data_IF_682704433198
#
_entry.id   IF_682704433198
#
_cell.length_a   1.000
_cell.length_b   1.000
_cell.length_c   1.000
_cell.angle_alpha   90.00
_cell.angle_beta   90.00
_cell.angle_gamma   90.00
#
_symmetry.space_group_name_H-M   'P 1'
#
loop_
_entity.id
_entity.type
_entity.pdbx_description
1 polymer ?
#
# COMPACT_ATOMS: atom_id res chain seq x y z
N UNK A 1 18.03 28.54 -0.45
CA UNK A 1 18.57 27.60 -1.59
C UNK A 1 18.17 26.36 -0.70
N UNK A 2 17.51 25.60 -1.45
CA UNK A 2 17.69 23.92 -0.94
C UNK A 2 19.03 23.17 -0.67
N UNK A 3 19.37 22.75 -0.07
CA UNK A 3 20.23 21.67 0.20
C UNK A 3 20.41 20.45 -0.05
N UNK A 4 18.88 19.90 0.04
CA UNK A 4 18.52 18.45 -0.01
C UNK A 4 18.28 18.30 -1.80
N UNK A 5 19.44 17.12 -2.23
CA UNK A 5 19.84 16.51 -3.74
C UNK A 5 19.22 15.22 -3.58
N UNK A 6 19.31 15.05 -5.27
CA UNK A 6 19.07 13.14 -5.47
C UNK A 6 20.09 13.36 -6.54
N UNK A 7 21.21 12.65 -6.07
CA UNK A 7 22.47 12.36 -6.71
C UNK A 7 22.52 11.00 -6.94
N UNK A 8 23.06 10.62 -8.24
CA UNK A 8 22.95 9.54 -8.65
C UNK A 8 25.00 8.61 -8.20
N UNK A 9 24.47 7.32 -7.11
CA UNK A 9 25.99 6.99 -7.09
C UNK A 9 26.47 5.69 -7.74
N UNK A 10 27.71 5.79 -7.27
CA UNK A 10 28.93 4.61 -7.88
C UNK A 10 28.31 3.32 -8.43
N UNK A 11 26.96 3.23 -7.93
CA UNK A 11 26.30 1.77 -7.95
C UNK A 11 25.06 1.74 -8.78
N UNK A 12 24.77 2.76 -9.48
CA UNK A 12 23.89 3.50 -10.40
C UNK A 12 22.73 3.61 -9.52
N UNK A 13 22.23 3.88 -8.64
CA UNK A 13 21.22 3.59 -7.55
C UNK A 13 21.24 5.08 -7.30
N UNK A 14 20.03 5.74 -7.36
CA UNK A 14 19.74 7.45 -6.58
C UNK A 14 19.68 7.31 -5.41
N UNK A 15 20.19 8.22 -4.82
CA UNK A 15 20.43 9.05 -3.07
C UNK A 15 20.25 10.38 -2.89
N UNK A 16 19.24 10.26 -1.88
CA UNK A 16 18.87 11.64 -1.21
C UNK A 16 19.82 12.36 -0.66
N UNK A 17 20.88 13.45 -0.43
CA UNK A 17 21.79 13.63 -0.18
C UNK A 17 21.40 14.94 0.98
N UNK A 18 21.17 14.24 2.24
CA UNK A 18 20.48 15.23 3.16
C UNK A 18 21.62 16.42 4.20
N UNK A 19 21.21 17.30 3.79
CA UNK A 19 21.43 18.39 4.93
C UNK A 19 21.84 18.44 5.99
N UNK A 20 22.92 19.06 6.91
CA UNK A 20 23.25 18.89 8.12
C UNK A 20 22.15 19.45 8.64
N UNK A 21 21.47 20.47 8.34
CA UNK A 21 20.27 21.33 8.82
C UNK A 21 18.84 20.06 9.04
N UNK A 22 18.84 19.03 7.72
CA UNK A 22 17.74 18.23 8.42
C UNK A 22 18.25 17.12 9.42
N UNK A 23 19.44 16.28 8.99
CA UNK A 23 19.97 15.28 9.65
C UNK A 23 19.50 15.60 11.33
N UNK A 24 20.12 17.30 11.87
CA UNK A 24 20.40 17.86 12.88
C UNK A 24 18.28 17.50 13.72
N UNK A 25 17.76 17.16 12.85
CA UNK A 25 16.01 16.81 13.24
C UNK A 25 15.77 15.66 13.34
N UNK A 26 16.84 14.67 12.85
CA UNK A 26 16.34 13.35 12.56
C UNK A 26 15.63 12.07 13.61
N UNK A 27 16.86 12.60 15.10
CA UNK A 27 16.21 11.93 16.12
C UNK A 27 15.23 12.46 17.33
N UNK A 28 14.82 13.87 16.40
CA UNK A 28 13.97 14.35 16.94
C UNK A 28 12.66 14.33 16.78
N UNK A 29 12.64 13.55 15.10
CA UNK A 29 11.46 13.23 14.48
C UNK A 29 11.07 11.88 14.97
N UNK A 30 11.86 10.88 15.16
CA UNK A 30 12.05 9.52 15.31
C UNK A 30 11.47 9.13 16.78
N UNK A 31 11.72 10.26 17.80
CA UNK A 31 10.62 10.56 18.99
C UNK A 31 9.63 10.82 18.80
N UNK A 32 9.56 11.90 18.08
CA UNK A 32 8.19 12.24 17.82
C UNK A 32 7.00 11.40 17.12
N UNK A 33 7.51 10.67 16.25
CA UNK A 33 7.00 9.24 15.24
C UNK A 33 6.53 8.47 16.73
N UNK A 34 7.45 8.17 17.47
CA UNK A 34 7.26 7.05 18.47
C UNK A 34 6.21 7.84 19.59
N UNK A 35 6.22 9.14 19.85
CA UNK A 35 5.31 9.29 20.72
C UNK A 35 3.85 9.45 20.52
N UNK A 36 3.82 9.60 19.13
CA UNK A 36 2.90 9.78 18.12
C UNK A 36 2.00 8.33 18.64
N UNK A 37 2.77 7.57 17.92
CA UNK A 37 2.17 6.39 17.67
C UNK A 37 1.58 5.46 19.19
N UNK A 38 2.70 5.43 20.21
CA UNK A 38 2.41 5.45 21.54
C UNK A 38 1.53 6.30 21.95
N UNK A 39 1.03 7.25 21.69
CA UNK A 39 -0.64 8.42 22.12
C UNK A 39 0.15 8.93 23.64
N UNK A 40 1.68 9.15 23.47
CA UNK A 40 2.29 10.00 24.62
C UNK A 40 2.18 11.62 24.60
N UNK A 41 2.03 11.99 23.56
CA UNK A 41 2.07 13.49 23.32
C UNK A 41 0.48 14.18 23.22
N UNK A 42 0.31 15.04 23.86
CA UNK A 42 -1.03 15.64 23.08
C UNK A 42 -0.72 16.52 21.55
N UNK A 43 -1.66 15.75 20.86
CA UNK A 43 -2.01 16.16 19.26
C UNK A 43 -0.98 17.84 18.77
N UNK A 44 -1.70 18.82 19.91
CA UNK A 44 -1.00 20.53 19.47
C UNK A 44 0.13 20.10 20.27
N UNK A 45 0.97 19.36 20.70
CA UNK A 45 1.73 19.55 21.33
C UNK A 45 3.19 19.75 19.83
N UNK A 46 2.76 18.02 18.94
CA UNK A 46 3.15 17.62 17.95
C UNK A 46 3.08 18.24 16.69
N UNK A 47 1.78 19.31 16.38
CA UNK A 47 1.72 20.30 15.44
C UNK A 47 2.59 21.21 15.44
N UNK A 48 2.92 22.09 17.01
CA UNK A 48 3.44 22.89 17.40
C UNK A 48 5.10 22.45 16.80
N UNK A 49 5.43 21.30 17.00
CA UNK A 49 6.81 21.18 16.89
C UNK A 49 6.97 20.30 15.64
N UNK A 50 6.29 20.12 14.51
CA UNK A 50 6.68 19.62 13.57
C UNK A 50 6.29 20.81 12.39
N UNK A 51 5.43 21.91 13.01
CA UNK A 51 5.73 22.97 12.13
C UNK A 51 6.94 24.01 12.37
N UNK A 52 6.99 24.11 13.85
CA UNK A 52 8.30 24.87 13.99
C UNK A 52 10.18 23.84 12.99
N UNK A 53 9.92 22.87 13.32
CA UNK A 53 10.48 21.82 12.04
C UNK A 53 10.66 22.69 10.60
N UNK A 54 9.44 22.55 9.96
CA UNK A 54 9.25 22.86 9.14
C UNK A 54 9.41 24.45 8.43
N UNK A 55 9.38 25.39 9.44
CA UNK A 55 9.71 26.91 9.52
C UNK A 55 11.13 26.79 9.31
N UNK A 56 12.12 26.55 10.39
CA UNK A 56 13.49 26.57 10.60
C UNK A 56 14.14 25.65 9.25
N UNK A 57 13.74 24.38 9.13
CA UNK A 57 14.15 23.67 7.86
C UNK A 57 13.02 23.07 6.94
N UNK A 58 12.45 24.01 5.87
CA UNK A 58 11.60 23.88 4.73
C UNK A 58 12.04 22.35 3.84
N UNK A 59 13.30 21.86 4.22
CA UNK A 59 13.15 21.16 3.35
C UNK A 59 13.52 19.54 3.80
N UNK A 60 13.00 19.75 5.26
CA UNK A 60 12.61 17.86 6.28
C UNK A 60 11.13 17.63 5.48
N UNK A 61 11.50 17.06 4.94
CA UNK A 61 10.22 16.12 3.93
C UNK A 61 9.21 15.21 4.92
N UNK A 62 9.97 14.72 6.19
CA UNK A 62 9.44 14.13 6.80
C UNK A 62 8.60 14.49 7.57
N UNK A 63 8.89 15.66 7.89
CA UNK A 63 8.14 16.56 9.26
C UNK A 63 6.98 16.84 8.45
N UNK A 64 7.17 17.20 7.50
CA UNK A 64 5.75 17.27 6.40
C UNK A 64 4.96 16.07 6.35
N UNK A 65 5.35 14.72 6.30
CA UNK A 65 4.91 13.34 6.36
C UNK A 65 4.46 13.64 7.26
N UNK A 66 5.14 13.24 8.78
CA UNK A 66 4.53 12.98 9.65
C UNK A 66 3.22 14.49 10.60
N UNK A 67 3.26 15.65 9.81
CA UNK A 67 2.43 16.56 10.50
C UNK A 67 1.40 16.12 9.47
N UNK A 68 0.91 15.70 8.07
CA UNK A 68 -0.13 15.24 7.37
C UNK A 68 -0.90 14.32 8.17
N UNK A 69 -0.26 13.20 8.78
CA UNK A 69 -0.59 12.67 9.25
C UNK A 69 -1.39 12.49 10.91
N UNK A 70 -0.87 13.77 11.64
CA UNK A 70 -1.36 13.76 12.62
C UNK A 70 -2.40 14.92 12.54
N UNK A 71 -2.31 15.59 11.72
CA UNK A 71 -3.82 16.08 11.06
C UNK A 71 -4.99 15.05 10.56
N UNK A 72 -4.60 14.18 9.59
CA UNK A 72 -5.50 13.42 9.01
C UNK A 72 -6.12 12.34 10.76
N UNK A 73 -5.25 12.11 11.53
CA UNK A 73 -6.10 11.31 12.58
C UNK A 73 -6.68 12.03 13.99
N UNK A 74 -6.05 13.75 13.32
CA UNK A 74 -7.40 15.08 14.32
C UNK A 74 -8.21 15.15 13.59
N UNK A 75 -8.80 14.46 12.50
CA UNK A 75 -9.91 15.16 11.37
C UNK A 75 -10.05 15.74 11.12
N UNK A 76 -8.35 16.39 10.30
CA UNK A 76 -8.18 17.71 9.80
C UNK A 76 -7.79 17.33 8.56
N UNK A 77 -8.74 16.96 7.71
CA UNK A 77 -8.35 16.33 6.08
C UNK A 77 -8.41 17.46 5.38
N UNK A 78 -8.51 18.83 4.93
CA UNK A 78 -7.84 20.30 4.63
C UNK A 78 -6.48 19.82 5.01
N UNK A 79 -6.30 20.46 6.12
CA UNK A 79 -4.75 20.69 6.70
C UNK A 79 -3.80 19.18 6.16
N UNK A 80 -4.34 18.26 6.31
CA UNK A 80 -3.60 17.11 6.01
C UNK A 80 -2.99 16.93 4.92
N UNK A 81 -3.83 16.91 4.03
CA UNK A 81 -4.24 17.32 2.00
C UNK A 81 -2.55 18.48 2.07
N UNK A 82 -3.33 19.57 2.28
CA UNK A 82 -2.48 20.74 2.16
C UNK A 82 -0.99 20.65 2.49
N UNK A 83 -0.89 19.98 3.67
CA UNK A 83 0.65 19.65 4.18
C UNK A 83 1.50 18.27 3.26
N UNK A 84 0.97 18.06 3.08
CA UNK A 84 1.49 16.56 2.27
C UNK A 84 1.45 17.12 0.70
N UNK A 85 0.39 17.51 -0.11
CA UNK A 85 0.61 19.02 -1.26
C UNK A 85 1.79 19.69 -1.06
N UNK A 86 2.18 20.27 -0.27
CA UNK A 86 3.44 21.25 0.22
C UNK A 86 4.70 20.82 -0.05
N UNK A 87 4.15 19.34 0.48
CA UNK A 87 5.61 18.71 1.18
C UNK A 87 5.81 18.09 -0.58
N UNK A 88 5.14 17.52 -1.65
CA UNK A 88 5.30 16.60 -2.70
C UNK A 88 5.90 17.93 -3.53
N UNK A 89 5.70 19.04 -3.51
CA UNK A 89 5.85 20.11 -4.15
C UNK A 89 7.27 20.45 -4.09
N UNK A 90 7.74 20.28 -2.90
CA UNK A 90 8.98 20.63 -2.58
C UNK A 90 9.71 19.16 -2.61
N UNK A 91 9.50 17.89 -3.03
CA UNK A 91 10.35 16.43 -2.74
C UNK A 91 10.32 16.68 -4.43
N UNK A 92 9.58 16.81 -5.29
CA UNK A 92 9.69 17.25 -7.11
C UNK A 92 10.06 17.81 -7.48
N UNK A 93 10.29 18.68 -6.43
CA UNK A 93 11.15 19.56 -7.40
C UNK A 93 12.90 19.18 -7.29
N UNK A 94 13.31 18.49 -6.64
CA UNK A 94 14.57 18.06 -6.34
C UNK A 94 15.05 16.91 -7.28
N UNK A 95 14.22 16.38 -8.05
CA UNK A 95 14.13 15.49 -8.75
C UNK A 95 15.20 16.28 -10.15
N UNK A 96 16.14 15.46 -10.56
CA UNK A 96 16.59 16.11 -11.74
C UNK A 96 16.19 15.74 -12.80
N UNK A 97 16.39 16.07 -14.03
CA UNK A 97 15.50 16.19 -15.34
C UNK A 97 16.30 14.93 -16.34
N UNK A 98 17.41 14.29 -15.76
CA UNK A 98 17.59 13.21 -16.28
C UNK A 98 17.07 11.65 -15.87
N UNK A 99 16.56 12.05 -14.30
CA UNK A 99 15.92 10.75 -13.22
C UNK A 99 14.81 10.36 -13.83
N UNK A 100 14.52 8.86 -13.87
CA UNK A 100 13.42 8.34 -15.28
C UNK A 100 13.08 7.18 -14.40
N UNK A 101 11.80 7.23 -13.82
CA UNK A 101 10.75 6.46 -12.92
C UNK A 101 10.83 5.31 -13.13
N UNK A 102 10.78 4.61 -14.61
CA UNK A 102 11.15 3.49 -15.06
C UNK A 102 12.20 2.73 -15.59
N UNK A 103 13.41 3.85 -15.30
CA UNK A 103 15.36 2.89 -15.55
C UNK A 103 15.74 3.56 -13.98
N UNK A 104 15.58 4.20 -13.58
CA UNK A 104 16.52 4.59 -11.97
C UNK A 104 15.61 3.94 -10.89
N UNK A 105 16.78 3.53 -9.87
CA UNK A 105 15.97 2.85 -9.02
C UNK A 105 16.86 3.60 -7.95
N UNK A 106 15.73 3.58 -6.80
CA UNK A 106 16.24 4.39 -5.27
C UNK A 106 16.37 3.17 -4.42
N UNK A 107 17.75 2.74 -3.65
CA UNK A 107 17.44 1.95 -2.61
C UNK A 107 16.84 2.45 -1.39
N UNK A 108 15.86 1.56 -0.99
CA UNK A 108 15.01 1.82 0.65
C UNK A 108 15.45 1.68 1.47
N UNK A 109 16.79 0.86 1.29
CA UNK A 109 17.82 -0.20 3.26
C UNK A 109 18.41 1.22 3.08
N UNK A 110 18.92 2.56 2.38
CA UNK A 110 19.53 3.95 2.56
C UNK A 110 17.99 4.64 3.45
N UNK A 111 18.33 4.68 4.93
CA UNK A 111 17.67 5.60 5.99
C UNK A 111 17.32 7.22 5.61
N UNK A 112 18.15 7.51 4.50
CA UNK A 112 17.86 8.98 4.13
C UNK A 112 16.95 9.11 2.99
N UNK A 113 17.07 7.82 2.21
CA UNK A 113 15.86 7.53 0.59
C UNK A 113 13.88 7.77 1.56
N UNK A 114 14.08 7.14 2.89
CA UNK A 114 12.88 6.47 3.90
C UNK A 114 11.73 8.08 3.44
N UNK A 115 12.18 8.87 4.10
CA UNK A 115 11.50 10.38 4.09
C UNK A 115 10.89 10.46 2.61
N UNK A 116 11.34 10.34 1.45
CA UNK A 116 10.77 10.17 0.50
C UNK A 116 10.01 9.19 0.07
N UNK A 117 10.17 8.39 0.49
CA UNK A 117 8.99 6.84 -0.07
C UNK A 117 7.84 7.46 0.99
N UNK A 118 7.81 7.42 2.36
CA UNK A 118 6.92 7.81 2.86
C UNK A 118 5.86 8.73 2.41
N UNK A 119 6.90 10.24 2.22
CA UNK A 119 5.98 11.55 1.80
C UNK A 119 5.15 11.01 0.46
N UNK A 120 6.00 10.51 -0.75
CA UNK A 120 5.42 10.27 -2.33
C UNK A 120 4.41 9.19 -1.34
N UNK A 121 4.60 7.86 -0.66
CA UNK A 121 3.07 6.83 -0.64
C UNK A 121 2.33 7.78 0.23
N UNK A 122 2.32 8.40 1.24
CA UNK A 122 1.43 9.27 1.73
C UNK A 122 0.10 9.92 0.89
N UNK A 123 0.74 10.55 -0.29
CA UNK A 123 0.69 11.17 -1.35
C UNK A 123 -0.47 10.63 -2.47
N UNK A 124 0.11 9.49 -2.73
CA UNK A 124 -0.72 7.83 -3.40
C UNK A 124 -2.05 7.55 -2.72
N UNK A 125 -1.66 7.17 -1.28
CA UNK A 125 -3.17 7.11 -0.69
C UNK A 125 -4.38 8.09 -0.05
N UNK A 126 -3.90 9.42 -0.18
CA UNK A 126 -4.74 10.95 -0.10
C UNK A 126 -5.54 10.73 -1.27
N UNK A 127 -4.83 10.72 -2.82
CA UNK A 127 -5.64 9.93 -3.74
C UNK A 127 -6.70 8.79 -3.69
N UNK A 128 -6.41 7.87 -3.31
CA UNK A 128 -6.89 6.62 -3.51
C UNK A 128 -8.01 7.10 -2.41
N UNK A 129 -8.04 7.42 -0.95
CA UNK A 129 -8.93 8.02 0.04
C UNK A 129 -9.89 8.59 -1.25
N UNK A 130 -9.84 10.11 -1.78
CA UNK A 130 -10.32 10.84 -2.53
C UNK A 130 -10.96 10.65 -3.58
N UNK A 131 -10.29 9.51 -3.85
CA UNK A 131 -11.61 8.31 -4.84
C UNK A 131 -12.08 7.69 -4.55
N UNK A 132 -12.28 7.40 -3.24
CA UNK A 132 -13.88 6.48 -2.48
C UNK A 132 -14.84 7.79 -2.26
N UNK A 133 -14.66 8.71 -2.92
CA UNK A 133 -15.87 9.42 -2.87
C UNK A 133 -16.57 9.59 -4.11
N UNK A 134 -17.72 8.79 -4.29
CA UNK A 134 -18.47 8.25 -5.49
C UNK A 134 -19.41 9.39 -6.31
N UNK A 135 -19.77 11.07 -5.47
CA UNK A 135 -20.13 11.85 -6.02
C UNK A 135 -19.73 12.39 -7.42
N UNK A 136 -18.71 12.77 -7.10
CA UNK A 136 -17.84 13.08 -8.66
C UNK A 136 -17.09 11.84 -9.43
N UNK A 137 -17.86 11.35 -9.73
CA UNK A 137 -17.07 10.21 -10.79
C UNK A 137 -15.74 10.96 -11.43
N UNK A 138 -16.21 11.48 -12.31
CA UNK A 138 -14.77 12.85 -13.18
C UNK A 138 -13.69 12.71 -12.41
N UNK A 139 -13.85 13.18 -11.07
CA UNK A 139 -12.49 13.54 -9.93
C UNK A 139 -12.18 12.36 -9.44
N UNK A 140 -12.82 10.73 -9.13
CA UNK A 140 -12.53 10.21 -8.65
C UNK A 140 -11.51 8.75 -9.17
N UNK A 141 -12.36 8.90 -10.58
CA UNK A 141 -11.39 8.78 -11.78
C UNK A 141 -9.79 9.30 -11.76
N UNK A 142 -10.21 10.82 -11.76
CA UNK A 142 -8.58 11.19 -11.95
C UNK A 142 -7.78 10.95 -10.94
N UNK A 143 -8.62 10.86 -9.78
CA UNK A 143 -8.09 10.83 -8.49
C UNK A 143 -7.21 9.01 -8.32
N UNK A 144 -7.76 8.17 -8.46
CA UNK A 144 -7.49 6.74 -9.03
C UNK A 144 -6.08 7.06 -9.76
N UNK A 145 -6.11 7.30 -11.14
CA UNK A 145 -5.04 7.40 -12.11
C UNK A 145 -3.47 8.19 -11.71
N UNK A 146 -4.10 9.45 -10.85
CA UNK A 146 -2.63 9.90 -9.84
C UNK A 146 -2.41 8.99 -9.05
N UNK A 147 -3.01 8.29 -8.46
CA UNK A 147 -2.93 7.58 -7.25
C UNK A 147 -1.68 5.94 -7.94
N UNK A 148 -2.53 5.71 -8.75
CA UNK A 148 -1.71 4.69 -9.56
C UNK A 148 -0.52 5.11 -10.40
N UNK A 149 -0.66 6.12 -10.43
CA UNK A 149 1.17 6.44 -11.17
C UNK A 149 2.35 6.65 -10.26
N UNK A 150 1.55 7.02 -8.82
CA UNK A 150 2.63 7.23 -7.33
C UNK A 150 2.69 6.02 -7.15
N UNK A 151 2.34 4.82 -7.12
CA UNK A 151 2.20 3.62 -6.59
C UNK A 151 3.20 2.77 -7.56
N UNK A 152 2.52 3.14 -9.05
CA UNK A 152 3.45 2.37 -9.89
C UNK A 152 4.61 3.10 -10.11
N UNK A 153 5.21 3.99 -9.79
CA UNK A 153 6.76 5.06 -9.48
C UNK A 153 7.66 4.30 -8.72
N UNK A 154 7.01 4.00 -7.33
CA UNK A 154 6.82 3.53 -6.36
C UNK A 154 7.37 2.18 -6.08
N UNK A 155 6.91 0.85 -6.99
CA UNK A 155 7.31 0.12 -7.43
C UNK A 155 8.60 0.00 -8.30
N UNK A 156 8.13 0.92 -9.34
CA UNK A 156 9.49 0.86 -10.54
C UNK A 156 10.84 1.07 -9.85
N UNK A 157 10.79 2.22 -8.62
CA UNK A 157 12.44 3.07 -7.79
C UNK A 157 12.50 1.72 -6.87
N UNK A 158 11.67 0.97 -6.24
CA UNK A 158 11.76 -0.04 -5.56
C UNK A 158 10.67 -1.04 -5.73
N UNK A 159 12.02 -2.37 -6.03
CA UNK A 159 10.98 -3.53 -6.76
C UNK A 159 10.43 -4.36 -5.70
N UNK A 160 11.44 -4.49 -4.56
CA UNK A 160 10.91 -5.36 -3.08
C UNK A 160 9.97 -4.76 -2.52
N UNK A 161 8.86 -3.83 -2.78
CA UNK A 161 8.10 -2.88 -2.70
C UNK A 161 7.86 -3.27 -0.79
N UNK A 162 8.97 -2.66 0.25
CA UNK A 162 8.88 -3.16 1.58
C UNK A 162 7.77 -1.85 1.85
N UNK A 163 6.87 -1.25 1.18
CA UNK A 163 5.97 -0.38 1.65
C UNK A 163 4.57 -0.40 1.30
N UNK A 164 4.46 -1.88 0.45
CA UNK A 164 3.24 -2.70 0.52
C UNK A 164 2.48 -1.46 -0.83
N UNK A 165 3.20 -0.43 -1.85
CA UNK A 165 2.71 -0.17 -2.60
C UNK A 165 1.87 -0.69 -3.92
N UNK A 166 2.40 -1.97 -3.92
CA UNK A 166 1.97 -3.09 -4.70
C UNK A 166 0.40 -3.25 -4.79
N UNK A 167 -0.07 -3.49 -3.55
CA UNK A 167 -1.65 -3.72 -3.21
C UNK A 167 -2.33 -2.75 -3.39
N UNK A 168 -1.76 -1.43 -3.29
CA UNK A 168 -2.56 -0.29 -3.67
C UNK A 168 -2.76 0.00 -4.78
N UNK A 169 -1.67 -0.20 -5.71
CA UNK A 169 -1.61 -0.74 -7.16
C UNK A 169 -2.32 -1.34 -8.00
N UNK A 170 -2.75 -2.60 -6.99
CA UNK A 170 -3.99 -3.27 -7.74
C UNK A 170 -5.14 -3.00 -7.49
N UNK A 171 -5.30 -2.52 -6.17
CA UNK A 171 -6.56 -1.96 -6.01
C UNK A 171 -6.94 -0.99 -6.97
N UNK A 172 -6.10 0.21 -7.87
CA UNK A 172 -6.01 1.16 -8.29
C UNK A 172 -6.56 0.89 -9.62
N UNK A 173 -6.24 -0.32 -10.07
CA UNK A 173 -6.23 -0.99 -11.10
C UNK A 173 -7.60 -1.86 -11.24
N UNK A 174 -7.67 -2.21 -10.38
CA UNK A 174 -9.03 -3.05 -10.82
C UNK A 174 -10.85 -1.87 -10.51
N UNK A 175 -10.26 -0.90 -9.66
CA UNK A 175 -11.31 -0.33 -9.29
C UNK A 175 -11.00 1.11 -11.00
N UNK A 176 -9.85 1.12 -11.96
CA UNK A 176 -10.09 1.93 -12.92
C UNK A 176 -10.26 0.62 -14.18
N UNK A 177 -10.52 -0.68 -13.91
CA UNK A 177 -11.06 -2.09 -14.95
C UNK A 177 -9.54 -1.93 -15.98
N UNK A 178 -8.71 -1.59 -14.97
CA UNK A 178 -7.41 -2.04 -15.98
C UNK A 178 -6.83 -2.93 -15.67
N UNK A 179 -7.32 -4.72 -15.79
CA UNK A 179 -7.15 -5.72 -15.61
C UNK A 179 -5.86 -6.61 -16.33
N UNK A 180 -5.78 -5.90 -17.30
CA UNK A 180 -4.09 -6.69 -17.99
C UNK A 180 -3.57 -6.24 -16.81
N UNK A 181 -3.23 -4.75 -16.55
CA UNK A 181 -2.57 -4.09 -15.56
C UNK A 181 -2.09 -4.95 -14.30
N UNK A 182 -3.43 -5.57 -13.61
CA UNK A 182 -3.48 -6.42 -12.55
C UNK A 182 -2.09 -7.20 -12.54
N UNK A 183 -2.76 -8.08 -13.89
CA UNK A 183 -2.05 -9.30 -14.28
C UNK A 183 -0.60 -8.73 -14.18
N UNK A 184 -0.25 -7.81 -14.93
CA UNK A 184 1.25 -7.20 -14.78
C UNK A 184 1.90 -7.04 -13.52
N UNK A 185 1.20 -7.07 -12.82
CA UNK A 185 1.48 -6.10 -11.56
C UNK A 185 1.35 -7.78 -10.61
N UNK A 186 0.63 -8.59 -10.73
CA UNK A 186 0.37 -10.10 -10.28
C UNK A 186 1.17 -11.07 -10.54
N UNK A 187 1.90 -10.81 -12.17
CA UNK A 187 3.38 -11.63 -12.36
C UNK A 187 4.55 -10.96 -11.75
N UNK A 188 5.32 -10.12 -12.00
CA UNK A 188 5.84 -9.19 -11.39
C UNK A 188 6.50 -10.17 -10.12
N UNK A 189 5.58 -10.23 -8.86
CA UNK A 189 5.52 -10.75 -7.80
C UNK A 189 5.25 -12.33 -7.28
N UNK A 190 5.07 -13.10 -8.53
CA UNK A 190 5.08 -14.56 -8.93
C UNK A 190 6.26 -15.20 -9.18
N UNK A 191 7.29 -14.49 -9.70
CA UNK A 191 8.28 -14.90 -9.89
C UNK A 191 9.52 -14.67 -9.48
N UNK A 192 9.87 -13.75 -8.52
CA UNK A 192 10.89 -13.11 -7.77
C UNK A 192 11.36 -13.53 -6.95
N UNK A 193 11.59 -15.19 -6.62
CA UNK A 193 12.84 -15.28 -5.47
C UNK A 193 12.93 -16.85 -6.30
N UNK A 194 12.72 -17.18 -7.31
CA UNK A 194 13.95 -18.73 -7.72
C UNK A 194 14.83 -18.84 -7.34
N UNK A 195 16.11 -17.53 -7.48
CA UNK A 195 17.57 -17.36 -7.15
C UNK A 195 18.01 -16.85 -5.73
N UNK A 196 17.33 -15.85 -5.08
CA UNK A 196 18.01 -15.34 -4.07
C UNK A 196 16.90 -15.41 -2.73
N UNK A 197 16.30 -16.31 -2.41
CA UNK A 197 15.16 -16.37 -1.69
C UNK A 197 15.67 -17.31 -0.48
N UNK A 198 17.32 -16.98 0.43
CA UNK A 198 17.03 -17.65 1.55
C UNK A 198 16.08 -18.07 2.67
N UNK A 199 14.83 -17.24 2.23
CA UNK A 199 13.53 -18.25 2.59
C UNK A 199 12.84 -18.55 2.03
N UNK A 200 12.79 -20.21 2.29
CA UNK A 200 11.76 -21.24 1.27
C UNK A 200 10.61 -20.93 1.68
N UNK A 201 9.40 -19.95 0.91
CA UNK A 201 8.14 -20.11 0.78
C UNK A 201 8.27 -18.74 -0.54
N UNK A 202 8.38 -19.47 -1.69
CA UNK A 202 8.47 -18.97 -3.32
C UNK A 202 6.80 -18.62 -3.51
N UNK A 203 5.72 -18.52 -3.25
CA UNK A 203 4.83 -18.23 -3.45
C UNK A 203 3.98 -17.03 -2.98
N UNK A 204 3.71 -15.84 -2.82
CA UNK A 204 3.18 -14.36 -2.55
C UNK A 204 2.13 -14.90 -2.28
N UNK A 205 1.33 -14.41 -0.49
CA UNK A 205 1.02 -14.71 0.45
C UNK A 205 -0.04 -14.04 0.55
N UNK A 206 -0.30 -12.61 -0.19
CA UNK A 206 -0.76 -11.78 -0.15
C UNK A 206 -1.88 -11.80 -0.98
N UNK A 207 -3.47 -11.17 -0.18
CA UNK A 207 -4.65 -11.65 -0.78
C UNK A 207 -4.78 -10.25 -2.00
N UNK A 208 -4.08 -9.05 -1.94
CA UNK A 208 -4.29 -8.86 -3.46
C UNK A 208 -3.56 -9.11 -4.55
N UNK A 209 -2.69 -10.11 -4.40
CA UNK A 209 -2.03 -10.34 -5.32
C UNK A 209 -2.77 -11.44 -5.70
N UNK A 210 -3.33 -12.31 -4.76
CA UNK A 210 -4.22 -13.90 -4.77
C UNK A 210 -5.50 -13.79 -5.79
N UNK A 211 -5.96 -12.63 -5.07
CA UNK A 211 -7.57 -12.66 -5.36
C UNK A 211 -7.95 -11.15 -6.35
N UNK A 212 -6.76 -10.43 -6.16
CA UNK A 212 -7.17 -9.06 -7.98
C UNK A 212 -6.43 -10.26 -9.05
N UNK A 213 -5.77 -10.93 -9.07
CA UNK A 213 -5.60 -12.10 -10.10
C UNK A 213 -6.83 -12.53 -10.46
N UNK A 214 -7.44 -13.61 -9.72
CA UNK A 214 -8.55 -14.26 -9.76
C UNK A 214 -9.50 -12.86 -10.54
N UNK A 215 -9.66 -12.01 -10.11
CA UNK A 215 -10.93 -11.57 -10.91
C UNK A 215 -10.38 -10.41 -11.90
N UNK A 216 -9.09 -9.85 -12.17
CA UNK A 216 -8.86 -9.89 -13.67
C UNK A 216 -8.92 -10.99 -14.29
N UNK A 217 -8.81 -12.19 -13.84
CA UNK A 217 -8.90 -12.54 -14.95
C UNK A 217 -10.59 -13.47 -15.17
N UNK A 218 -11.21 -13.22 -14.46
CA UNK A 218 -12.69 -13.26 -14.76
C UNK A 218 -13.21 -12.21 -15.71
N UNK A 219 -12.73 -10.84 -15.29
CA UNK A 219 -12.80 -9.67 -15.75
C UNK A 219 -12.73 -9.51 -17.45
N UNK A 220 -11.32 -10.64 -17.46
CA UNK A 220 -10.93 -10.81 -19.05
C UNK A 220 -11.11 -11.94 -19.41
N UNK A 221 -12.56 -12.44 -18.90
CA UNK A 221 -12.75 -13.78 -19.57
C UNK A 221 -12.18 -15.40 -19.75
N UNK A 222 -10.98 -15.39 -19.04
CA UNK A 222 -9.57 -16.39 -18.91
C UNK A 222 -9.93 -17.11 -17.96
N UNK A 223 -10.86 -17.73 -18.54
CA UNK A 223 -11.73 -18.94 -17.52
C UNK A 223 -11.26 -20.44 -17.69
N UNK A 224 -10.36 -20.38 -18.25
CA UNK A 224 -9.37 -21.71 -18.30
C UNK A 224 -8.29 -22.07 -17.33
N UNK A 225 -8.12 -20.25 -16.74
CA UNK A 225 -6.88 -20.33 -15.57
C UNK A 225 -7.63 -19.73 -14.42
N UNK A 226 -8.47 -19.32 -14.15
CA UNK A 226 -9.06 -18.60 -13.43
C UNK A 226 -9.58 -20.00 -12.43
N UNK A 227 -10.02 -20.96 -12.61
CA UNK A 227 -10.19 -21.69 -11.25
C UNK A 227 -8.78 -22.51 -10.64
N UNK A 228 -7.99 -22.86 -11.11
CA UNK A 228 -6.93 -22.98 -10.49
C UNK A 228 -6.19 -21.78 -9.93
N UNK A 229 -6.44 -20.59 -10.13
CA UNK A 229 -5.91 -19.10 -9.43
C UNK A 229 -7.02 -19.53 -8.42
N UNK A 230 -8.38 -19.30 -8.19
CA UNK A 230 -9.01 -18.90 -7.59
C UNK A 230 -8.58 -20.15 -6.28
N UNK A 231 -8.65 -21.44 -6.16
CA UNK A 231 -7.79 -22.22 -5.83
C UNK A 231 -6.92 -22.24 -4.36
N UNK A 232 -5.80 -21.68 -5.74
CA UNK A 232 -4.73 -21.15 -5.01
C UNK A 232 -4.90 -20.51 -3.49
N UNK A 233 -5.95 -19.25 -4.21
CA UNK A 233 -5.92 -17.68 -3.47
C UNK A 233 -6.65 -18.38 -2.16
N UNK A 234 -7.32 -19.76 -2.10
CA UNK A 234 -8.46 -20.05 -1.06
C UNK A 234 -7.80 -20.80 0.04
N UNK A 235 -6.68 -21.42 -1.03
CA UNK A 235 -5.92 -22.72 0.21
C UNK A 235 -4.79 -21.79 0.90
N UNK A 236 -3.92 -20.30 0.34
CA UNK A 236 -3.54 -19.37 1.03
C UNK A 236 -4.28 -18.68 2.33
N UNK A 237 -5.33 -18.17 1.49
CA UNK A 237 -6.03 -16.95 2.41
C UNK A 237 -7.57 -17.21 2.21
N UNK A 238 -7.73 -18.47 3.15
CA UNK A 238 -9.47 -19.10 2.77
C UNK A 238 -10.45 -17.79 3.78
N UNK A 239 -10.01 -17.05 4.37
CA UNK A 239 -10.98 -16.07 5.10
C UNK A 239 -11.44 -15.29 4.27
N UNK A 240 -10.70 -14.51 3.54
CA UNK A 240 -11.13 -13.67 2.47
C UNK A 240 -11.77 -14.10 1.23
N UNK A 241 -11.71 -15.39 1.00
CA UNK A 241 -12.96 -15.90 0.30
C UNK A 241 -14.17 -15.56 0.67
N UNK A 242 -14.39 -16.45 2.09
CA UNK A 242 -15.51 -16.60 3.30
C UNK A 242 -16.03 -15.17 2.91
N UNK A 243 -15.42 -14.29 3.22
CA UNK A 243 -15.99 -12.89 3.31
C UNK A 243 -16.38 -12.24 2.34
N UNK A 244 -16.24 -12.27 1.37
CA UNK A 244 -16.21 -11.83 -0.04
C UNK A 244 -17.71 -11.95 -0.22
N UNK A 245 -17.86 -13.20 -0.05
CA UNK A 245 -19.48 -13.04 -0.10
C UNK A 245 -20.42 -12.40 0.37
N UNK A 246 -19.92 -12.19 1.61
CA UNK A 246 -20.83 -11.28 2.73
C UNK A 246 -21.02 -9.63 2.08
N UNK A 247 -22.19 -9.06 2.47
CA UNK A 247 -22.84 -8.32 1.96
C UNK A 247 -22.14 -6.35 2.95
N UNK A 248 -22.09 -7.11 4.63
CA UNK A 248 -21.64 -6.67 5.37
C UNK A 248 -21.24 -7.83 6.96
N UNK A 249 -19.89 -7.82 6.35
CA UNK A 249 -19.14 -9.12 7.70
C UNK A 249 -19.27 -8.03 8.76
N UNK A 250 -19.17 -8.28 10.00
CA UNK A 250 -18.89 -7.70 11.29
C UNK A 250 -17.18 -7.44 11.41
N UNK A 251 -16.83 -6.34 11.67
CA UNK A 251 -15.06 -6.06 12.34
C UNK A 251 -14.90 -6.83 13.02
N UNK A 252 -13.21 -7.33 13.14
CA UNK A 252 -12.96 -7.98 13.93
C UNK A 252 -12.53 -7.32 15.66
N UNK A 253 -13.13 -8.17 16.72
CA UNK A 253 -12.56 -7.43 18.15
C UNK A 253 -10.84 -7.09 17.37
N UNK A 254 -10.51 -6.00 18.26
CA UNK A 254 -9.41 -4.98 18.15
C UNK A 254 -9.14 -4.91 16.50
N UNK A 255 -9.77 -4.88 15.41
CA UNK A 255 -9.15 -4.18 14.25
C UNK A 255 -8.62 -3.22 13.63
N UNK A 256 -7.21 -3.29 13.82
CA UNK A 256 -6.44 -2.07 13.53
C UNK A 256 -5.50 -2.48 12.22
N UNK A 257 -6.11 -1.40 11.35
CA UNK A 257 -5.67 -1.66 9.50
C UNK A 257 -4.32 -1.44 9.67
N UNK A 258 -3.44 -0.48 10.60
CA UNK A 258 -1.60 -0.64 10.57
C UNK A 258 -1.34 -1.64 11.43
N UNK A 259 -1.93 -2.75 12.22
CA UNK A 259 -1.70 -3.98 12.18
C UNK A 259 -2.22 -5.16 12.10
N UNK A 260 -2.15 -5.57 11.22
CA UNK A 260 -3.00 -6.92 10.41
C UNK A 260 -2.28 -7.98 10.64
N UNK A 261 -2.61 -9.23 11.04
CA UNK A 261 -2.84 -10.25 11.18
C UNK A 261 -2.61 -11.12 10.10
N UNK A 262 -1.54 -11.43 9.80
CA UNK A 262 -0.94 -12.73 7.85
C UNK A 262 -2.57 -13.64 8.21
N UNK A 263 -3.07 -14.13 7.04
CA UNK A 263 -4.20 -14.82 7.39
C UNK A 263 -5.07 -14.87 8.42
N UNK A 264 -5.37 -14.08 9.08
CA UNK A 264 -6.35 -13.33 10.03
C UNK A 264 -7.24 -13.02 9.62
N UNK A 265 -8.21 -12.69 10.15
CA UNK A 265 -9.74 -12.44 9.83
C UNK A 265 -10.11 -10.61 9.67
N UNK A 266 -8.85 -10.04 10.29
CA UNK A 266 -8.54 -8.67 10.28
C UNK A 266 -7.81 -8.07 8.82
N UNK A 267 -7.19 -9.06 8.14
CA UNK A 267 -6.62 -9.23 7.29
C UNK A 267 -7.60 -9.09 5.77
N UNK A 268 -8.37 -10.32 6.14
CA UNK A 268 -9.84 -10.56 5.37
C UNK A 268 -10.47 -9.45 5.40
N UNK A 269 -10.98 -8.93 6.46
CA UNK A 269 -11.85 -7.69 6.82
C UNK A 269 -11.43 -6.47 6.32
N UNK A 270 -9.93 -6.28 6.14
CA UNK A 270 -8.99 -5.08 5.45
C UNK A 270 -9.25 -4.99 4.27
N UNK A 271 -9.21 -6.02 3.30
CA UNK A 271 -9.64 -7.08 2.24
C UNK A 271 -10.70 -6.42 1.29
N UNK A 272 -11.85 -6.98 2.05
CA UNK A 272 -12.98 -6.73 2.22
C UNK A 272 -13.11 -5.18 1.85
N UNK A 273 -13.13 -4.50 2.84
CA UNK A 273 -13.42 -2.79 2.61
C UNK A 273 -12.64 -2.33 1.25
N UNK A 274 -11.27 -2.72 0.88
CA UNK A 274 -11.18 -2.09 0.41
C UNK A 274 -11.59 -2.73 -1.81
N UNK A 275 -12.20 -3.91 -1.37
CA UNK A 275 -12.27 -4.46 -2.89
C UNK A 275 -13.63 -5.65 -3.20
N UNK A 276 -14.29 -4.87 -1.48
CA UNK A 276 -15.82 -5.84 -2.18
C UNK A 276 -16.23 -5.64 -2.89
N UNK A 277 -16.49 -3.94 -3.30
CA UNK A 277 -17.07 -3.00 -4.28
C UNK A 277 -16.88 -3.78 -5.63
N UNK A 278 -15.66 -3.83 -6.32
CA UNK A 278 -15.19 -4.44 -7.43
C UNK A 278 -15.78 -5.78 -7.86
N UNK A 279 -15.62 -7.03 -6.50
CA UNK A 279 -16.00 -7.73 -6.37
C UNK A 279 -17.79 -7.94 -6.70
N UNK A 280 -17.80 -7.44 -5.98
CA UNK A 280 -20.00 -7.22 -5.85
C UNK A 280 -20.39 -6.90 -6.99
N UNK A 281 -19.53 -5.90 -7.83
CA UNK A 281 -19.93 -5.23 -9.16
C UNK A 281 -19.90 -6.49 -10.06
N UNK A 282 -19.29 -8.05 -9.92
CA UNK A 282 -18.90 -8.45 -10.76
C UNK A 282 -19.81 -10.03 -10.92
N UNK A 283 -21.03 -10.05 -11.24
CA UNK A 283 -21.83 -11.34 -11.13
C UNK A 283 -21.36 -12.61 -11.33
N UNK A 284 -20.14 -13.06 -11.82
CA UNK A 284 -19.65 -13.96 -12.28
C UNK A 284 -18.32 -14.23 -11.38
N UNK A 285 -18.04 -13.79 -11.04
CA UNK A 285 -16.87 -13.68 -9.85
C UNK A 285 -17.83 -14.05 -8.76
N UNK A 286 -19.03 -14.12 -8.09
CA UNK A 286 -19.86 -13.69 -6.96
C UNK A 286 -19.87 -14.58 -7.20
N UNK A 287 -20.75 -15.42 -8.00
CA UNK A 287 -21.13 -16.81 -8.73
C UNK A 287 -20.23 -17.50 -8.43
N UNK A 288 -19.41 -17.79 -8.93
CA UNK A 288 -17.70 -18.60 -8.35
C UNK A 288 -17.46 -19.20 -7.09
N UNK A 289 -17.25 -17.77 -6.47
CA UNK A 289 -17.19 -17.87 -4.89
C UNK A 289 -18.66 -18.58 -4.10
N UNK A 290 -19.75 -18.17 -4.63
CA UNK A 290 -21.07 -19.42 -3.86
C UNK A 290 -20.98 -20.64 -4.22
N UNK A 291 -20.35 -20.78 -5.52
CA UNK A 291 -20.27 -22.51 -5.75
C UNK A 291 -19.96 -23.23 -4.74
N UNK A 292 -21.21 -24.45 -4.45
CA UNK A 292 -21.02 -25.53 -3.45
C UNK A 292 -19.63 -26.10 -3.33
N UNK A 293 -18.95 -26.29 -4.61
CA UNK A 293 -17.48 -26.76 -4.85
C UNK A 293 -16.03 -25.74 -4.06
N UNK A 294 -16.42 -24.20 -4.14
CA UNK A 294 -15.68 -23.36 -3.58
C UNK A 294 -15.57 -23.41 -2.39
N UNK A 295 -17.43 -23.07 -1.88
CA UNK A 295 -17.63 -23.31 -0.44
C UNK A 295 -16.74 -24.67 0.30
N UNK A 296 -17.17 -25.90 -0.25
CA UNK A 296 -16.10 -26.83 0.36
C UNK A 296 -14.82 -26.82 0.10
N UNK A 297 -14.24 -26.06 -0.53
CA UNK A 297 -12.78 -25.37 -0.77
C UNK A 297 -12.34 -24.62 0.81
N UNK A 298 -13.20 -23.88 0.69
CA UNK A 298 -13.04 -22.91 1.71
C UNK A 298 -12.72 -23.64 3.33
N UNK A 299 -13.88 -24.40 3.26
CA UNK A 299 -13.92 -25.27 4.09
C UNK A 299 -13.02 -26.59 4.81
N UNK A 300 -12.70 -27.14 3.48
CA UNK A 300 -11.36 -27.85 3.59
C UNK A 300 -9.68 -27.32 3.82
N UNK A 301 -9.43 -25.65 3.47
CA UNK A 301 -8.55 -25.08 3.95
C UNK A 301 -8.61 -24.52 4.92
N UNK A 302 -9.49 -23.98 5.76
CA UNK A 302 -9.52 -23.66 6.82
C UNK A 302 -9.46 -24.33 7.96
N UNK A 303 -9.93 -25.22 7.84
CA UNK A 303 -9.05 -26.71 8.40
C UNK A 303 -7.78 -26.97 8.88
N UNK A 304 -7.07 -26.99 7.92
CA UNK A 304 -6.01 -27.21 7.34
C UNK A 304 -5.05 -26.36 8.42
N UNK A 305 -5.61 -24.93 8.06
CA UNK A 305 -4.91 -23.72 8.73
C UNK A 305 -5.17 -24.07 10.04
N UNK A 306 -6.16 -24.11 11.11
CA UNK A 306 -6.63 -24.33 12.05
C UNK A 306 -5.33 -25.21 13.04
N UNK A 307 -4.93 -26.64 11.74
CA UNK A 307 -5.03 -27.58 12.50
C UNK A 307 -2.81 -27.56 12.64
N UNK A 308 -2.37 -26.10 11.72
CA UNK A 308 -0.93 -25.89 11.58
C UNK A 308 -0.65 -24.92 13.03
N UNK A 309 -2.10 -23.91 13.11
CA UNK A 309 -1.40 -22.77 14.36
C UNK A 309 -1.82 -23.92 15.54
N UNK A 310 -2.48 -24.81 16.13
CA UNK A 310 -2.38 -26.05 17.60
C UNK A 310 -1.31 -27.07 17.16
N UNK A 311 -0.29 -26.85 16.20
CA UNK A 311 0.71 -27.73 16.10
C UNK A 311 2.14 -26.84 16.36
N UNK A 312 1.81 -25.12 16.55
CA UNK A 312 2.87 -24.68 17.13
C UNK A 312 3.06 -24.08 18.31
N UNK A 313 2.19 -24.12 18.95
CA UNK A 313 1.74 -24.08 20.10
C UNK A 313 2.24 -25.51 21.33
#
# INVERSE_FOLDING_TARGET
MSNLRLEKQADGDWHFELPSSVTEFNDSLDSISDAWFYSNLEPNNIINILTNIIKICPDNIDAYCLLGQVYEECGCEDLAFRTWEVGIQRLLRIFPKKFDFRKDKINYYDLNNRPFFRLYHAWGLVHLKAAKDKELIFLSIQNLEIASEIFLNLISIHYNDNIGARDLLIECYLKLGRYEDVLSVCKLYQNEFEEEAIFHDNETTDPSILYGRVLAGIRLNRSDVVQEWLKVAIERRPLVAEILVLKSPSQPENYNPNILTSGGADEAYNYWCDHHDVWFECDAAMALLRKKTTRKLIEEAKRRCSSSWEAQI
#
